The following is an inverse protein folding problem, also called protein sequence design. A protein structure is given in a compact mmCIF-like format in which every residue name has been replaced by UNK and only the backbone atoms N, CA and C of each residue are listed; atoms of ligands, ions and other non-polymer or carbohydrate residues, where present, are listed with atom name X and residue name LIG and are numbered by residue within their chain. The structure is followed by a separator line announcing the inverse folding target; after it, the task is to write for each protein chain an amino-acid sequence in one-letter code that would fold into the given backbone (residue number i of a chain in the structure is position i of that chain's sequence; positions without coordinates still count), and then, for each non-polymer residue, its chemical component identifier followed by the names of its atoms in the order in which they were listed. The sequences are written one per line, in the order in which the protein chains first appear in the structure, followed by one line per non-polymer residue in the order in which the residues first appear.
data_IF_933045650107
#
_entry.id   IF_933045650107
#
_cell.length_a   1.000
_cell.length_b   1.000
_cell.length_c   1.000
_cell.angle_alpha   90.00
_cell.angle_beta   90.00
_cell.angle_gamma   90.00
#
_symmetry.space_group_name_H-M   'P 1'
#
loop_
_entity.id
_entity.type
_entity.pdbx_description
1 polymer ?
#
# COMPACT_ATOMS: atom_id res chain seq x y z
N UNK A 1 -8.19 -30.44 6.00
CA UNK A 1 -7.30 -30.02 5.04
C UNK A 1 -8.08 -29.60 3.75
N UNK A 2 -8.27 -28.68 3.55
CA UNK A 2 -9.18 -28.25 2.31
C UNK A 2 -8.54 -28.16 1.03
N UNK A 3 -8.21 -28.97 -0.19
CA UNK A 3 -7.50 -28.76 -1.03
C UNK A 3 -8.04 -27.99 -2.27
N UNK A 4 -9.55 -27.15 -1.89
CA UNK A 4 -9.90 -26.61 -3.35
C UNK A 4 -10.63 -25.19 -2.97
N UNK A 5 -10.50 -24.71 -3.68
CA UNK A 5 -11.35 -22.73 -3.22
C UNK A 5 -12.93 -23.00 -3.86
N UNK A 6 -13.11 -22.38 -2.85
CA UNK A 6 -15.17 -22.19 -3.02
C UNK A 6 -15.34 -21.49 -4.33
N UNK A 7 -16.12 -21.41 -5.46
CA UNK A 7 -16.81 -20.67 -6.19
C UNK A 7 -16.45 -19.30 -6.07
N UNK A 8 -16.75 -18.96 -4.21
CA UNK A 8 -16.65 -17.69 -3.66
C UNK A 8 -15.76 -17.24 -3.80
N UNK A 9 -14.66 -18.04 -2.97
CA UNK A 9 -13.13 -17.53 -2.91
C UNK A 9 -12.96 -17.50 -3.79
N UNK A 10 -13.12 -18.12 -5.53
CA UNK A 10 -12.57 -17.63 -6.47
C UNK A 10 -13.05 -16.38 -7.37
N UNK A 11 -13.90 -16.30 -7.32
CA UNK A 11 -15.04 -15.22 -7.49
C UNK A 11 -14.43 -13.98 -6.45
N UNK A 12 -14.12 -14.01 -5.68
CA UNK A 12 -13.73 -12.77 -4.75
C UNK A 12 -12.46 -12.61 -5.30
N UNK A 13 -11.18 -13.31 -5.51
CA UNK A 13 -10.12 -13.43 -5.72
C UNK A 13 -9.80 -12.40 -7.51
N UNK A 14 -10.75 -13.00 -8.19
CA UNK A 14 -11.22 -12.49 -9.21
C UNK A 14 -11.22 -10.64 -9.77
N UNK A 15 -12.64 -10.69 -8.37
CA UNK A 15 -12.72 -9.57 -8.50
C UNK A 15 -11.44 -8.25 -7.78
N UNK A 16 -10.85 -8.85 -6.91
CA UNK A 16 -9.42 -8.09 -6.19
C UNK A 16 -8.11 -8.15 -7.53
N UNK A 17 -7.94 -8.94 -8.20
CA UNK A 17 -7.17 -8.62 -8.57
C UNK A 17 -7.80 -7.62 -10.51
N UNK A 18 -9.10 -8.23 -10.67
CA UNK A 18 -9.21 -6.46 -11.41
C UNK A 18 -9.36 -5.65 -10.93
N UNK A 19 -9.57 -5.22 -9.69
CA UNK A 19 -9.34 -3.88 -8.81
C UNK A 19 -8.36 -3.57 -8.63
N UNK A 20 -7.17 -4.16 -9.00
CA UNK A 20 -5.78 -4.18 -8.77
C UNK A 20 -4.92 -4.25 -10.31
N UNK A 21 -5.73 -4.24 -11.45
CA UNK A 21 -5.14 -3.74 -12.74
C UNK A 21 -4.51 -5.19 -13.02
N UNK A 22 -4.52 -6.88 -12.47
CA UNK A 22 -3.90 -7.78 -12.47
C UNK A 22 -4.54 -9.01 -13.07
N UNK A 23 -5.62 -8.62 -13.18
CA UNK A 23 -6.52 -9.63 -14.01
C UNK A 23 -6.32 -10.72 -14.52
N UNK A 24 -5.95 -10.04 -16.30
CA UNK A 24 -5.05 -10.54 -16.92
C UNK A 24 -4.09 -11.70 -16.87
N UNK A 25 -3.45 -11.27 -15.57
CA UNK A 25 -2.47 -12.23 -14.82
C UNK A 25 -2.50 -13.64 -14.36
N UNK A 26 -4.09 -13.35 -14.16
CA UNK A 26 -4.48 -14.97 -13.39
C UNK A 26 -4.14 -16.38 -13.88
N UNK A 27 -3.94 -16.74 -14.53
CA UNK A 27 -2.79 -17.45 -15.29
C UNK A 27 -1.65 -17.40 -15.73
N UNK A 28 -0.76 -16.59 -14.99
CA UNK A 28 0.76 -16.69 -15.48
C UNK A 28 1.32 -17.03 -13.87
N UNK A 29 2.36 -17.77 -14.28
CA UNK A 29 3.29 -17.76 -13.22
C UNK A 29 3.86 -16.50 -12.53
N UNK A 30 3.78 -16.44 -10.71
CA UNK A 30 3.77 -15.46 -10.06
C UNK A 30 5.45 -15.11 -10.18
N UNK A 31 6.09 -15.65 -10.38
CA UNK A 31 7.75 -15.90 -10.98
C UNK A 31 8.48 -15.17 -11.86
N UNK A 32 7.35 -15.21 -13.44
CA UNK A 32 7.29 -14.61 -14.68
C UNK A 32 6.76 -12.69 -14.56
N UNK A 33 6.07 -12.32 -13.30
CA UNK A 33 5.59 -11.34 -13.59
C UNK A 33 6.78 -10.41 -12.98
N UNK A 34 6.78 -9.04 -13.30
CA UNK A 34 7.76 -7.73 -12.90
C UNK A 34 7.02 -7.55 -11.44
N UNK A 35 8.14 -6.83 -10.81
CA UNK A 35 7.99 -6.53 -9.60
C UNK A 35 6.76 -5.74 -8.82
N UNK A 36 6.33 -4.90 -9.74
CA UNK A 36 5.22 -4.35 -9.60
C UNK A 36 3.87 -5.09 -10.22
N UNK A 37 3.90 -6.05 -10.84
CA UNK A 37 2.89 -6.80 -10.61
C UNK A 37 3.06 -8.08 -9.86
N UNK A 38 3.94 -8.24 -9.53
CA UNK A 38 3.84 -9.14 -7.99
C UNK A 38 3.29 -8.60 -7.35
N UNK A 39 3.53 -6.92 -7.23
CA UNK A 39 3.34 -6.53 -5.90
C UNK A 39 1.79 -6.24 -5.61
N UNK A 40 1.09 -6.20 -6.39
CA UNK A 40 -0.30 -5.87 -6.85
C UNK A 40 -0.77 -7.40 -6.69
N UNK A 41 -0.49 -8.72 -7.20
CA UNK A 41 -1.02 -9.97 -6.89
C UNK A 41 -1.01 -10.16 -5.15
N UNK A 42 0.29 -9.92 -4.43
CA UNK A 42 0.18 -9.89 -3.53
C UNK A 42 -0.66 -8.95 -2.67
N UNK A 43 -1.06 -7.62 -3.29
CA UNK A 43 -1.78 -6.78 -2.51
C UNK A 43 -3.48 -7.64 -2.72
N UNK A 44 -3.70 -8.17 -3.81
CA UNK A 44 -4.87 -8.60 -4.30
C UNK A 44 -5.33 -10.39 -3.07
N UNK A 45 -3.86 -10.89 -3.21
CA UNK A 45 -4.14 -11.77 -1.89
C UNK A 45 -4.49 -11.04 -0.76
N UNK A 46 -3.95 -10.57 -0.40
CA UNK A 46 -4.25 -10.22 1.28
C UNK A 46 -5.37 -8.87 1.38
N UNK A 47 -6.02 -8.73 0.33
CA UNK A 47 -7.58 -7.82 0.20
C UNK A 47 -9.02 -9.21 0.11
N UNK A 48 -8.18 -10.38 -0.27
CA UNK A 48 -9.09 -11.20 -0.33
C UNK A 48 -8.92 -11.97 1.44
N UNK A 49 -8.60 -11.66 2.52
CA UNK A 49 -8.60 -12.13 3.42
C UNK A 49 -8.35 -10.77 4.29
N UNK A 50 -7.99 -9.69 4.04
CA UNK A 50 -8.44 -8.35 4.37
C UNK A 50 -10.45 -7.87 4.78
N UNK A 51 -10.72 -7.70 5.66
CA UNK A 51 -11.98 -6.84 6.20
C UNK A 51 -11.74 -5.46 5.78
N UNK A 52 -11.75 -4.65 6.44
CA UNK A 52 -11.72 -3.38 6.90
C UNK A 52 -10.31 -2.61 6.95
N UNK A 53 -9.45 -3.27 7.01
CA UNK A 53 -8.02 -3.25 7.53
C UNK A 53 -7.26 -3.34 6.94
N UNK A 54 -5.94 -3.32 5.95
CA UNK A 54 -4.84 -3.14 5.39
C UNK A 54 -3.57 -2.90 6.01
N UNK A 55 -2.66 -4.02 6.69
CA UNK A 55 -1.17 -3.61 7.28
C UNK A 55 -0.29 -3.70 6.01
N UNK A 56 1.02 -2.77 5.40
CA UNK A 56 1.36 -3.09 5.09
C UNK A 56 3.19 -2.50 5.00
N UNK A 57 3.93 -3.02 4.85
CA UNK A 57 5.24 -3.12 5.67
C UNK A 57 6.16 -2.78 4.00
N UNK A 58 6.76 -1.78 3.71
CA UNK A 58 7.16 -1.23 2.75
C UNK A 58 7.03 -1.76 1.35
N UNK A 59 5.73 -1.39 0.64
CA UNK A 59 4.91 -2.22 -0.08
C UNK A 59 5.60 -1.49 -1.07
N UNK A 60 6.51 -0.73 -1.40
CA UNK A 60 7.13 0.28 -2.68
C UNK A 60 8.30 -0.33 -2.84
N UNK A 61 8.99 -1.24 -1.83
CA UNK A 61 10.66 -1.40 -1.63
C UNK A 61 10.82 -2.18 -2.94
N UNK A 62 12.20 -1.79 -3.64
CA UNK A 62 11.86 -2.48 -5.12
C UNK A 62 11.66 -2.20 -6.39
N UNK A 63 10.23 -1.45 -6.23
CA UNK A 63 9.84 -0.73 -7.27
C UNK A 63 10.53 0.26 -8.20
N UNK A 64 10.98 0.37 -9.39
CA UNK A 64 11.00 1.44 -10.07
C UNK A 64 9.52 2.89 -9.38
N UNK A 65 10.37 3.93 -9.83
CA UNK A 65 9.66 5.31 -9.39
C UNK A 65 7.66 5.27 -9.92
N UNK A 66 7.72 4.79 -11.20
CA UNK A 66 6.22 4.71 -11.83
C UNK A 66 5.61 4.12 -11.18
N UNK A 67 6.07 2.12 -11.07
CA UNK A 67 5.59 1.34 -10.47
C UNK A 67 5.09 1.62 -8.53
N UNK A 68 6.16 2.29 -8.32
CA UNK A 68 5.79 2.78 -6.89
C UNK A 68 4.64 4.12 -6.57
N UNK A 69 4.66 4.82 -7.95
CA UNK A 69 3.53 5.82 -7.85
C UNK A 69 2.19 5.83 -7.91
N UNK A 70 2.03 4.30 -8.48
CA UNK A 70 0.50 3.52 -9.30
C UNK A 70 0.32 3.07 -8.23
N UNK A 71 1.35 2.00 -7.38
CA UNK A 71 0.84 1.73 -6.22
C UNK A 71 0.21 2.13 -5.44
N UNK A 72 0.50 3.48 -4.83
CA UNK A 72 0.58 4.39 -3.71
C UNK A 72 -0.91 5.48 -4.24
N UNK A 73 -1.51 5.04 -5.86
CA UNK A 73 -2.89 5.76 -6.50
C UNK A 73 -3.55 4.62 -6.26
N UNK A 74 -3.04 3.58 -6.19
CA UNK A 74 -4.26 2.06 -5.78
C UNK A 74 -3.99 1.89 -4.67
N UNK A 75 -3.41 2.55 -3.36
CA UNK A 75 -3.96 2.20 -2.13
C UNK A 75 -4.87 3.53 -2.17
N UNK A 76 -4.58 5.01 -1.93
CA UNK A 76 -5.25 6.07 -2.28
C UNK A 76 -7.18 5.72 -2.39
N UNK A 77 -6.74 4.78 -3.65
CA UNK A 77 -7.99 4.60 -4.60
C UNK A 77 -9.22 3.47 -3.31
N UNK A 78 -8.40 2.34 -3.04
CA UNK A 78 -8.46 1.53 -1.96
C UNK A 78 -9.42 1.87 -0.57
N UNK A 79 -8.38 2.84 0.00
CA UNK A 79 -8.65 4.09 1.32
C UNK A 79 -9.98 4.60 0.78
N UNK A 80 -10.04 5.43 -0.08
CA UNK A 80 -10.88 6.84 -0.36
C UNK A 80 -12.51 5.93 -0.65
N UNK A 81 -12.93 5.23 -1.88
CA UNK A 81 -13.83 4.40 -2.80
C UNK A 81 -14.30 3.40 -2.01
N UNK A 82 -13.34 2.40 -1.31
CA UNK A 82 -13.74 1.16 -1.05
C UNK A 82 -13.30 0.92 0.49
N UNK A 83 -13.32 2.08 1.45
CA UNK A 83 -13.75 2.70 2.81
C UNK A 83 -12.51 1.79 3.47
N UNK A 84 -11.31 1.17 2.91
CA UNK A 84 -10.47 0.63 3.61
C UNK A 84 -9.39 0.96 4.21
N UNK A 85 -9.35 0.92 5.73
CA UNK A 85 -8.24 1.54 6.42
C UNK A 85 -7.21 0.98 6.12
N UNK A 86 -5.71 1.86 5.57
CA UNK A 86 -4.36 1.39 5.49
C UNK A 86 -3.21 1.95 6.51
N UNK A 87 -2.70 1.16 7.31
CA UNK A 87 -1.67 1.18 7.52
C UNK A 87 -0.33 0.98 6.98
N UNK A 88 0.43 1.93 6.38
CA UNK A 88 1.71 1.62 5.72
C UNK A 88 2.83 1.47 6.70
N UNK A 89 3.74 1.15 6.71
CA UNK A 89 5.13 1.33 7.33
C UNK A 89 5.94 1.64 6.06
N UNK A 90 6.91 2.95 6.22
CA UNK A 90 7.46 3.13 5.06
C UNK A 90 8.73 4.09 5.44
N UNK A 91 9.72 4.07 4.56
CA UNK A 91 10.81 5.06 5.02
C UNK A 91 10.79 6.08 3.86
N UNK A 92 9.87 6.12 2.97
CA UNK A 92 9.49 6.82 1.56
C UNK A 92 8.39 7.80 2.09
N UNK A 93 8.98 8.80 2.77
CA UNK A 93 8.66 10.43 3.75
C UNK A 93 8.27 11.06 2.71
N UNK A 94 8.54 11.20 1.22
CA UNK A 94 7.57 12.19 0.37
C UNK A 94 6.24 12.08 0.02
N UNK A 95 6.10 10.54 -0.64
CA UNK A 95 4.96 9.46 -1.18
C UNK A 95 4.22 9.51 0.70
N UNK A 96 4.46 9.27 1.93
CA UNK A 96 3.60 9.08 2.99
C UNK A 96 3.32 10.52 3.51
N UNK A 97 3.84 11.65 2.67
CA UNK A 97 3.37 12.90 3.29
C UNK A 97 2.03 13.38 2.15
N UNK A 98 2.35 12.90 0.84
CA UNK A 98 1.52 12.63 0.02
C UNK A 98 0.42 12.54 0.13
N UNK A 99 0.08 11.26 0.66
CA UNK A 99 -0.90 10.06 0.30
C UNK A 99 -1.51 9.82 1.66
N UNK A 100 -0.70 10.15 3.06
CA UNK A 100 -1.55 9.94 4.31
C UNK A 100 -2.24 11.10 4.91
N UNK A 101 -3.28 10.38 6.00
CA UNK A 101 -3.75 11.61 6.42
C UNK A 101 -3.50 11.58 7.49
N UNK A 102 -2.60 10.63 7.98
CA UNK A 102 -2.12 10.43 9.62
C UNK A 102 -1.10 10.13 9.29
N UNK A 103 0.31 10.45 10.01
CA UNK A 103 1.63 9.98 10.38
C UNK A 103 1.96 9.95 11.60
N UNK A 104 2.31 8.61 12.03
CA UNK A 104 3.04 8.13 13.03
C UNK A 104 4.87 8.17 12.79
N UNK A 105 5.69 8.79 13.10
CA UNK A 105 6.98 9.10 13.47
C UNK A 105 7.72 8.35 14.78
N UNK A 106 7.94 7.89 14.57
CA UNK A 106 9.31 7.09 15.74
C UNK A 106 10.75 6.92 15.22
N UNK A 107 11.04 7.88 15.95
CA UNK A 107 12.75 7.46 16.50
C UNK A 107 13.31 8.09 17.89
N UNK A 108 14.69 7.57 17.84
CA UNK A 108 15.46 8.47 19.21
C UNK A 108 14.79 8.55 20.21
N UNK A 109 14.18 7.78 20.34
CA UNK A 109 13.29 7.64 21.94
C UNK A 109 12.08 8.72 22.33
N UNK A 110 11.67 9.23 20.88
CA UNK A 110 10.49 10.30 20.53
C UNK A 110 9.66 9.46 19.31
N UNK A 111 8.53 9.72 19.54
CA UNK A 111 7.47 9.80 19.04
C UNK A 111 6.68 10.86 18.33
N UNK A 112 5.77 11.01 17.84
CA UNK A 112 5.15 12.09 17.12
C UNK A 112 3.70 11.09 16.10
N UNK A 113 2.62 11.50 16.50
CA UNK A 113 1.32 10.96 15.85
C UNK A 113 0.40 12.38 16.03
N UNK A 114 -0.33 12.48 14.43
CA UNK A 114 -0.63 13.50 13.96
C UNK A 114 -1.26 13.68 12.26
N UNK A 115 -1.75 14.77 12.19
CA UNK A 115 -1.79 14.87 10.66
C UNK A 115 -0.94 15.06 9.73
N UNK A 116 -0.82 15.05 8.78
CA UNK A 116 0.02 15.01 7.73
C UNK A 116 0.65 16.93 7.68
N UNK A 117 -0.24 17.83 8.18
CA UNK A 117 -0.15 19.16 7.96
C UNK A 117 0.32 19.43 9.55
N UNK A 118 -0.11 19.05 10.33
CA UNK A 118 0.32 19.20 11.95
C UNK A 118 2.20 18.53 12.09
N UNK A 119 2.29 17.49 10.98
CA UNK A 119 3.80 16.74 11.41
C UNK A 119 4.50 17.80 10.21
N UNK A 120 3.96 18.01 9.11
CA UNK A 120 4.95 19.25 8.15
C UNK A 120 5.26 20.60 9.39
N UNK A 121 4.15 20.80 10.13
CA UNK A 121 4.72 22.15 11.09
C UNK A 121 5.58 21.63 12.74
N UNK A 122 5.66 20.31 12.69
CA UNK A 122 6.53 20.25 13.52
C UNK A 122 8.26 19.93 13.04
N UNK A 123 8.86 19.71 14.40
CA UNK A 123 10.28 19.59 14.32
C UNK A 123 10.75 18.41 13.45
N UNK A 124 10.15 17.52 13.46
CA UNK A 124 10.35 16.31 12.46
C UNK A 124 10.06 16.90 10.97
N UNK A 125 8.97 17.38 10.80
CA UNK A 125 8.62 17.81 9.10
C UNK A 125 9.61 18.64 8.62
N UNK A 126 9.87 19.21 9.46
CA UNK A 126 10.77 20.36 8.98
C UNK A 126 12.14 19.81 8.66
N UNK A 127 12.53 19.08 9.00
CA UNK A 127 14.09 18.55 9.27
C UNK A 127 14.12 17.51 7.90
N UNK A 128 12.76 17.07 7.67
CA UNK A 128 12.52 15.61 6.61
C UNK A 128 12.06 16.36 5.17
N UNK A 129 11.15 17.60 5.40
CA UNK A 129 10.47 17.93 4.28
C UNK A 129 11.15 19.38 3.86
N UNK A 130 12.42 19.82 4.23
CA UNK A 130 13.52 20.69 4.09
C UNK A 130 14.60 20.36 3.11
N UNK A 131 14.53 19.17 2.47
CA UNK A 131 15.57 19.05 1.55
C UNK A 131 15.11 18.50 0.59
N UNK A 132 14.16 19.57 -0.31
CA UNK A 132 14.15 19.66 -1.68
C UNK A 132 14.48 20.75 -2.28
N UNK A 133 16.11 21.17 -2.28
CA UNK A 133 16.95 21.80 -3.20
C UNK A 133 17.98 21.21 -4.17
#
# INVERSE_FOLDING_TARGET
MRFFYTAQEKSTALMNMGKLGVLELKDRCYRELSGGQQQRVLLARALCAAGALLILDEPVTGLDPAAAQDLYRTLAYLNKEEGIAIVMVTHDIQNALQYATTILHAGHGQWFCGTTAEYLASPWGKRFGGEGK
#
